data_IF_001526888935
#
_entry.id   IF_001526888935
#
_cell.length_a   1.000
_cell.length_b   1.000
_cell.length_c   1.000
_cell.angle_alpha   90.00
_cell.angle_beta   90.00
_cell.angle_gamma   90.00
#
_symmetry.space_group_name_H-M   'P 1'
#
loop_
_entity.id
_entity.type
_entity.pdbx_description
1 polymer ?
#
# COMPACT_ATOMS: atom_id res chain seq x y z
N UNK A 1 14.58 2.04 -11.43
CA UNK A 1 13.35 1.62 -12.16
C UNK A 1 12.77 3.15 -12.90
N UNK A 2 12.66 4.42 -12.02
CA UNK A 2 11.47 5.83 -12.57
C UNK A 2 11.91 6.38 -13.91
N UNK A 3 12.99 5.44 -14.99
CA UNK A 3 12.86 6.27 -16.02
C UNK A 3 12.14 5.96 -17.29
N UNK A 4 11.34 4.55 -17.23
CA UNK A 4 10.69 3.93 -18.32
C UNK A 4 9.59 4.74 -18.14
N UNK A 5 8.51 4.94 -16.81
CA UNK A 5 7.33 5.62 -16.88
C UNK A 5 7.47 7.57 -17.07
N UNK A 6 8.68 7.96 -16.78
CA UNK A 6 8.79 9.43 -17.37
C UNK A 6 8.75 9.44 -18.36
N UNK A 7 9.16 8.76 -19.59
CA UNK A 7 9.28 8.92 -21.34
C UNK A 7 8.07 8.25 -21.83
N UNK A 8 7.46 7.28 -21.20
CA UNK A 8 6.24 6.99 -21.48
C UNK A 8 4.78 7.73 -21.35
N UNK A 9 4.79 8.60 -20.15
CA UNK A 9 3.79 8.95 -19.80
C UNK A 9 3.82 10.54 -19.99
N UNK A 10 5.13 11.05 -20.75
CA UNK A 10 5.44 12.78 -20.64
C UNK A 10 5.85 12.71 -19.28
N UNK A 11 6.82 13.79 -19.11
CA UNK A 11 7.17 14.28 -17.62
C UNK A 11 6.46 15.62 -16.87
N UNK A 12 5.69 16.10 -17.57
CA UNK A 12 4.70 17.13 -16.75
C UNK A 12 3.47 16.29 -15.85
N UNK A 13 3.31 14.78 -17.09
CA UNK A 13 2.43 13.51 -16.68
C UNK A 13 2.92 13.51 -15.06
N UNK A 14 4.16 12.33 -15.48
CA UNK A 14 4.79 12.20 -14.28
C UNK A 14 5.33 13.22 -12.55
N UNK A 15 5.49 14.04 -12.96
CA UNK A 15 5.46 15.02 -12.14
C UNK A 15 4.36 15.16 -10.97
N UNK A 16 3.08 15.28 -11.73
CA UNK A 16 1.67 14.73 -11.58
C UNK A 16 1.70 14.07 -10.00
N UNK A 17 2.04 12.62 -11.03
CA UNK A 17 2.43 11.60 -10.33
C UNK A 17 3.09 11.70 -8.92
N UNK A 18 3.98 11.80 -8.88
CA UNK A 18 5.13 12.45 -8.22
C UNK A 18 4.38 13.21 -7.10
N UNK A 19 3.71 14.50 -7.59
CA UNK A 19 2.80 15.29 -6.44
C UNK A 19 1.93 14.63 -5.89
N UNK A 20 1.36 13.64 -6.29
CA UNK A 20 0.35 12.50 -5.54
C UNK A 20 0.43 12.24 -4.73
N UNK A 21 2.07 11.54 -4.72
CA UNK A 21 2.70 10.51 -4.01
C UNK A 21 3.28 11.42 -2.96
N UNK A 22 3.94 12.55 -2.95
CA UNK A 22 3.86 13.23 -1.71
C UNK A 22 2.88 14.09 -1.40
N UNK A 23 1.66 14.01 -1.98
CA UNK A 23 0.86 14.58 -0.81
C UNK A 23 0.60 13.93 0.30
N UNK A 24 -0.12 12.73 -0.57
CA UNK A 24 -0.59 11.11 0.38
C UNK A 24 0.71 10.85 1.57
N UNK A 25 2.01 11.10 1.05
CA UNK A 25 3.05 11.20 2.50
C UNK A 25 2.90 12.43 3.42
N UNK A 26 2.30 13.65 2.75
CA UNK A 26 2.26 14.70 4.17
C UNK A 26 0.57 13.88 4.46
N UNK A 27 -0.21 13.59 3.91
CA UNK A 27 -1.18 13.33 4.57
C UNK A 27 -0.87 12.28 5.94
N UNK A 28 -0.16 11.64 5.58
CA UNK A 28 0.22 10.22 6.33
C UNK A 28 0.31 11.01 7.91
N UNK A 29 1.72 11.77 7.70
CA UNK A 29 2.77 12.41 8.39
C UNK A 29 1.89 13.38 9.13
N UNK A 30 0.94 14.18 8.87
CA UNK A 30 0.07 15.83 9.30
C UNK A 30 -1.01 15.45 9.82
N UNK A 31 -1.74 13.97 9.20
CA UNK A 31 -3.23 14.06 9.44
C UNK A 31 -3.38 13.42 10.73
N UNK A 32 -4.71 13.69 11.82
CA UNK A 32 -4.68 12.88 13.19
C UNK A 32 -5.07 11.71 12.79
N UNK A 33 -4.94 10.40 13.68
CA UNK A 33 -4.77 9.46 13.65
C UNK A 33 -6.17 8.84 12.91
N UNK A 34 -7.41 9.31 13.56
CA UNK A 34 -8.98 9.44 13.11
C UNK A 34 -9.13 9.63 11.95
N UNK A 35 -8.30 10.67 10.87
CA UNK A 35 -8.87 10.89 9.55
C UNK A 35 -7.64 10.86 8.81
N UNK A 36 -6.80 9.58 9.18
CA UNK A 36 -5.65 9.30 8.41
C UNK A 36 -5.90 8.03 7.33
N UNK A 37 -6.12 8.20 6.75
CA UNK A 37 -6.53 7.14 5.64
C UNK A 37 -5.70 5.91 5.56
N UNK A 38 -4.66 6.22 5.74
CA UNK A 38 -3.91 5.20 5.20
C UNK A 38 -3.95 4.26 6.60
N UNK A 39 -3.09 4.97 7.84
CA UNK A 39 -3.75 4.28 9.47
C UNK A 39 -4.67 3.42 9.30
N UNK A 40 -6.44 4.01 8.90
CA UNK A 40 -7.30 2.90 9.10
C UNK A 40 -7.55 2.24 8.47
N UNK A 41 -6.98 2.37 6.94
CA UNK A 41 -7.15 0.77 5.75
C UNK A 41 -6.23 0.22 6.77
N UNK A 42 -5.18 0.15 8.07
CA UNK A 42 -3.74 -0.67 7.80
C UNK A 42 -4.62 -1.50 9.33
N UNK A 43 -5.40 -0.50 9.80
CA UNK A 43 -5.89 -1.16 11.27
C UNK A 43 -7.31 -1.70 10.78
N UNK A 44 -7.87 -1.78 9.79
CA UNK A 44 -9.19 -2.44 9.53
C UNK A 44 -8.48 -3.65 9.20
N UNK A 45 -7.17 -3.78 8.39
CA UNK A 45 -6.62 -5.48 7.96
C UNK A 45 -6.19 -6.02 9.05
N UNK A 46 -5.56 -5.47 10.43
CA UNK A 46 -4.98 -5.98 11.38
C UNK A 46 -6.42 -6.53 12.50
N UNK A 47 -7.63 -5.76 12.06
CA UNK A 47 -8.63 -6.18 12.84
C UNK A 47 -9.07 -7.57 11.75
N UNK A 48 -9.54 -7.60 10.66
CA UNK A 48 -10.01 -8.68 10.10
C UNK A 48 -8.72 -9.92 10.29
N UNK A 49 -7.36 -9.68 9.70
CA UNK A 49 -6.78 -10.80 10.32
C UNK A 49 -6.81 -11.36 11.89
N UNK A 50 -6.52 -10.44 12.61
CA UNK A 50 -6.70 -10.70 13.88
C UNK A 50 -7.98 -11.59 14.71
N UNK A 51 -8.94 -10.40 14.61
CA UNK A 51 -10.43 -10.81 14.90
C UNK A 51 -11.32 -11.96 13.99
N UNK A 52 -10.70 -11.93 12.62
CA UNK A 52 -11.52 -13.00 11.86
C UNK A 52 -11.10 -13.64 11.37
N UNK A 53 -9.85 -14.03 11.42
CA UNK A 53 -9.10 -14.97 10.73
C UNK A 53 -8.83 -15.25 9.70
N UNK A 54 -9.18 -14.19 8.86
CA UNK A 54 -9.21 -13.96 7.53
C UNK A 54 -7.52 -13.48 6.80
N UNK A 55 -6.98 -15.12 6.14
CA UNK A 55 -5.63 -14.77 5.86
C UNK A 55 -5.86 -13.94 4.38
N UNK A 56 -6.56 -14.04 3.81
CA UNK A 56 -6.78 -13.22 2.98
C UNK A 56 -7.13 -11.68 2.42
N UNK A 57 -6.72 -11.22 1.25
CA UNK A 57 -7.00 -9.37 1.52
C UNK A 57 -7.28 -9.65 -0.17
N UNK A 58 -8.42 -9.63 -0.68
CA UNK A 58 -8.84 -9.07 -1.85
C UNK A 58 -8.77 -7.95 -2.58
N UNK A 59 -8.23 -7.34 -3.55
CA UNK A 59 -8.32 -6.40 -4.25
C UNK A 59 -9.16 -6.23 -5.71
N UNK A 60 -10.02 -5.21 -6.04
CA UNK A 60 -11.16 -5.31 -6.79
C UNK A 60 -11.17 -4.24 -7.67
N UNK A 61 -10.05 -3.76 -8.79
CA UNK A 61 -10.00 -2.39 -9.15
C UNK A 61 -11.23 -2.82 -9.64
N UNK A 62 -12.03 -1.69 -9.89
CA UNK A 62 -13.27 -1.51 -10.93
C UNK A 62 -13.22 -1.24 -12.75
N UNK A 63 -11.50 -0.66 -12.49
CA UNK A 63 -11.44 -0.15 -13.88
C UNK A 63 -9.95 -1.33 -14.31
N UNK A 64 -9.89 -1.45 -15.25
CA UNK A 64 -9.39 -2.49 -16.52
C UNK A 64 -7.99 -1.81 -16.27
N UNK A 65 -7.52 -0.20 -16.66
CA UNK A 65 -6.56 -0.03 -16.74
C UNK A 65 -5.68 -0.54 -15.49
N UNK A 66 -6.37 -0.46 -14.38
CA UNK A 66 -5.45 -0.80 -12.69
C UNK A 66 -5.42 -2.46 -12.71
N UNK A 67 -5.71 -3.15 -13.69
CA UNK A 67 -5.45 -4.68 -13.82
C UNK A 67 -3.83 -4.75 -13.15
N UNK A 68 -2.65 -4.54 -13.43
CA UNK A 68 -1.06 -4.72 -13.25
C UNK A 68 -1.60 -4.25 -11.98
N UNK A 69 -2.02 -3.07 -10.62
CA UNK A 69 -2.19 -2.49 -9.51
C UNK A 69 -2.55 -3.82 -8.68
N UNK A 70 -3.40 -4.49 -8.68
CA UNK A 70 -3.34 -6.04 -7.75
C UNK A 70 -2.04 -6.55 -8.01
N UNK A 71 -1.59 -7.01 -8.48
CA UNK A 71 -0.12 -7.75 -8.56
C UNK A 71 0.86 -6.95 -8.15
N UNK A 72 1.05 -5.99 -8.33
CA UNK A 72 2.04 -5.00 -7.66
C UNK A 72 1.78 -4.63 -6.55
N UNK A 73 0.72 -4.37 -5.97
CA UNK A 73 0.19 -4.19 -4.71
C UNK A 73 0.78 -5.65 -4.04
N UNK A 74 0.29 -7.17 -4.24
CA UNK A 74 -0.01 -8.14 -3.74
C UNK A 74 1.90 -8.47 -3.37
N UNK A 75 2.54 -7.85 -4.28
CA UNK A 75 3.71 -8.13 -4.57
C UNK A 75 4.67 -7.32 -3.22
N UNK A 76 4.35 -5.87 -3.40
CA UNK A 76 4.60 -4.88 -1.80
C UNK A 76 3.99 -5.09 -0.63
N UNK A 77 3.19 -6.13 -0.70
CA UNK A 77 2.56 -6.46 0.85
C UNK A 77 2.97 -7.56 1.14
N UNK A 78 3.08 -8.44 0.66
CA UNK A 78 3.30 -10.11 0.77
C UNK A 78 4.84 -9.98 0.99
N UNK A 79 5.66 -9.16 0.32
CA UNK A 79 7.42 -9.46 0.19
C UNK A 79 7.84 -8.67 1.55
N UNK A 80 7.13 -7.21 2.21
CA UNK A 80 6.96 -6.53 3.02
C UNK A 80 6.77 -7.13 4.26
N UNK A 81 5.56 -7.89 4.80
CA UNK A 81 5.01 -8.04 6.07
C UNK A 81 5.05 -10.11 6.08
N UNK A 82 4.70 -10.32 4.54
CA UNK A 82 5.21 -11.90 5.05
C UNK A 82 6.72 -12.09 5.67
N UNK A 83 6.87 -11.83 7.25
CA UNK A 83 7.99 -12.23 7.99
C UNK A 83 7.92 -12.77 9.24
N UNK A 84 8.25 -13.73 9.26
CA UNK A 84 7.95 -14.91 10.54
C UNK A 84 8.71 -14.06 11.38
N UNK A 85 9.52 -13.26 11.84
CA UNK A 85 10.58 -12.74 13.37
C UNK A 85 10.08 -11.58 13.22
N UNK A 86 9.56 -10.98 14.42
CA UNK A 86 9.69 -9.55 15.00
C UNK A 86 10.64 -9.25 14.84
N UNK A 87 11.14 -7.65 15.33
CA UNK A 87 12.41 -6.87 15.59
C UNK A 87 12.70 -7.50 16.39
N UNK A 88 12.13 -7.79 17.66
CA UNK A 88 12.75 -8.32 18.79
C UNK A 88 13.06 -9.88 18.78
N UNK A 89 13.10 -10.29 17.39
CA UNK A 89 13.18 -11.81 17.56
C UNK A 89 11.87 -12.65 18.26
N UNK A 90 10.65 -12.42 18.01
CA UNK A 90 9.71 -13.22 18.21
C UNK A 90 8.76 -13.66 16.83
N UNK A 91 8.10 -14.43 16.72
CA UNK A 91 7.87 -15.02 15.12
C UNK A 91 6.35 -14.39 15.39
N UNK A 92 5.77 -14.02 14.27
CA UNK A 92 4.43 -13.02 13.99
C UNK A 92 3.80 -13.71 12.60
N UNK A 93 2.81 -14.88 12.52
CA UNK A 93 2.69 -14.80 10.97
C UNK A 93 1.69 -13.46 10.65
N UNK A 94 2.02 -12.68 9.76
CA UNK A 94 0.88 -12.51 8.70
C UNK A 94 0.80 -13.15 7.63
#
# INVERSE_FOLDING_TARGET
>A
MKLSPALHVEFDNFKQLLLGDHWMNQHFCMTPLENNTPILLTLLGIWYFNGFWCETHAILPYNQCLHCFAVYFQQSDMESNGKCITKSCMVWFI
#
